data_IF_087121556257
#
_entry.id   IF_087121556257
#
_cell.length_a   1.000
_cell.length_b   1.000
_cell.length_c   1.000
_cell.angle_alpha   90.00
_cell.angle_beta   90.00
_cell.angle_gamma   90.00
#
_symmetry.space_group_name_H-M   'P 1'
#
loop_
_entity.id
_entity.type
_entity.pdbx_description
1 polymer ?
#
# COMPACT_ATOMS: atom_id res chain seq x y z
N UNK A 1 6.27 -2.64 18.96
CA UNK A 1 6.45 -2.61 20.31
C UNK A 1 5.46 -1.61 20.82
N UNK A 2 5.38 -1.60 22.39
CA UNK A 2 4.10 -0.63 22.82
C UNK A 2 4.67 -0.58 24.00
N UNK A 3 4.77 0.96 24.49
CA UNK A 3 5.28 1.19 25.77
C UNK A 3 3.87 1.88 26.59
N UNK A 4 3.50 1.59 27.87
CA UNK A 4 2.70 2.39 28.53
C UNK A 4 3.71 3.27 29.50
N UNK A 5 3.68 4.73 29.08
CA UNK A 5 4.24 5.59 29.94
C UNK A 5 4.09 5.81 31.38
N UNK A 6 1.92 5.98 31.18
CA UNK A 6 1.43 6.30 31.99
C UNK A 6 1.64 5.41 33.01
N UNK A 7 2.04 4.37 33.46
CA UNK A 7 2.51 3.48 34.18
C UNK A 7 3.72 3.21 34.91
N UNK A 8 5.09 4.30 34.63
CA UNK A 8 5.92 4.71 35.31
C UNK A 8 5.91 5.03 36.61
N UNK A 9 6.88 5.09 37.40
CA UNK A 9 6.77 6.06 38.71
C UNK A 9 6.37 7.52 38.22
N UNK A 10 7.49 7.76 37.46
CA UNK A 10 7.52 9.39 37.29
C UNK A 10 6.37 9.72 36.97
N UNK A 11 5.50 9.47 36.26
CA UNK A 11 4.14 9.67 35.62
C UNK A 11 3.12 9.57 36.82
N UNK A 12 3.01 8.43 37.11
CA UNK A 12 2.21 7.98 38.15
C UNK A 12 1.81 8.68 39.12
N UNK A 13 2.62 8.80 39.77
CA UNK A 13 2.73 9.96 40.62
C UNK A 13 2.58 11.48 41.06
N UNK A 14 2.96 11.50 39.28
CA UNK A 14 2.90 13.16 39.21
C UNK A 14 1.68 13.78 38.49
N UNK A 15 1.19 12.81 37.57
CA UNK A 15 -0.14 12.96 36.69
C UNK A 15 -1.06 12.54 37.31
N UNK A 16 -1.98 12.68 38.05
CA UNK A 16 -2.81 12.10 38.48
C UNK A 16 -4.01 12.24 37.55
N UNK A 17 -3.96 12.94 36.47
CA UNK A 17 -5.19 13.57 35.78
C UNK A 17 -4.68 13.03 34.17
N UNK A 18 -3.73 12.24 34.43
CA UNK A 18 -3.65 11.36 33.10
C UNK A 18 -3.77 9.71 33.58
N UNK A 19 -4.77 9.53 32.40
CA UNK A 19 -4.99 7.97 32.98
C UNK A 19 -4.85 6.60 31.94
N UNK A 20 -4.27 7.43 30.86
CA UNK A 20 -3.20 6.50 29.91
C UNK A 20 -2.17 7.56 28.84
N UNK A 21 -1.35 7.20 28.92
CA UNK A 21 -0.15 7.30 28.11
C UNK A 21 0.09 6.06 27.14
N UNK A 22 0.45 5.61 26.31
CA UNK A 22 1.04 4.58 25.41
C UNK A 22 1.26 4.91 24.14
N UNK A 23 2.40 4.72 24.02
CA UNK A 23 3.40 4.70 22.63
C UNK A 23 3.35 2.87 22.49
N UNK A 24 3.15 3.28 20.68
CA UNK A 24 3.60 2.62 19.82
C UNK A 24 4.10 2.80 18.95
N UNK A 25 4.89 1.61 18.37
CA UNK A 25 6.02 2.09 17.31
C UNK A 25 6.07 0.49 16.43
N UNK A 26 5.60 0.83 15.50
CA UNK A 26 5.83 -0.90 14.50
C UNK A 26 6.57 -0.27 13.09
N UNK A 27 7.50 -1.50 12.37
CA UNK A 27 8.19 -1.59 11.56
C UNK A 27 7.91 -2.85 11.16
N UNK A 28 7.50 -2.93 9.86
CA UNK A 28 7.29 -4.26 8.60
C UNK A 28 7.60 -4.19 7.53
N UNK A 29 7.82 -5.23 6.70
CA UNK A 29 7.55 -5.05 5.34
C UNK A 29 7.07 -6.42 4.90
N UNK A 30 6.62 -6.33 4.12
CA UNK A 30 5.41 -7.33 3.30
C UNK A 30 5.76 -7.25 1.61
N UNK A 31 5.35 -8.58 1.38
CA UNK A 31 5.82 -8.64 -0.13
C UNK A 31 4.03 -8.45 -0.69
N UNK A 32 4.20 -8.27 -2.22
CA UNK A 32 3.14 -8.49 -2.79
C UNK A 32 3.18 -9.07 -4.20
N UNK A 33 2.44 -9.95 -4.37
CA UNK A 33 2.88 -10.89 -6.06
C UNK A 33 1.62 -10.60 -7.14
N UNK A 34 1.02 -9.69 -6.74
CA UNK A 34 -0.58 -9.53 -7.43
C UNK A 34 -0.65 -9.27 -9.14
N UNK A 35 -0.11 -10.15 -9.63
CA UNK A 35 0.02 -10.33 -11.15
C UNK A 35 -0.91 -11.91 -11.37
N UNK A 36 -0.98 -11.70 -12.50
CA UNK A 36 -1.72 -13.23 -13.51
C UNK A 36 0.04 -14.27 -13.07
N UNK A 37 -1.07 -15.43 -13.57
CA UNK A 37 0.02 -16.21 -13.46
C UNK A 37 0.25 -16.85 -14.74
N UNK A 38 1.93 -17.02 -14.62
CA UNK A 38 2.69 -17.23 -15.82
C UNK A 38 2.68 -15.76 -16.43
N UNK A 39 2.35 -14.25 -15.60
CA UNK A 39 2.84 -13.42 -16.91
C UNK A 39 4.50 -12.93 -16.47
N UNK A 40 5.24 -14.23 -16.11
CA UNK A 40 6.91 -14.71 -16.28
C UNK A 40 7.36 -15.05 -17.56
N UNK A 41 6.19 -15.51 -17.97
CA UNK A 41 6.86 -16.73 -19.21
C UNK A 41 6.01 -15.79 -20.38
N UNK A 42 6.66 -16.12 -21.70
CA UNK A 42 5.84 -15.73 -23.16
C UNK A 42 4.83 -17.04 -23.15
N UNK A 43 3.38 -16.69 -23.54
CA UNK A 43 2.56 -17.59 -24.01
C UNK A 43 2.35 -17.51 -25.42
N UNK A 44 2.09 -18.69 -26.19
CA UNK A 44 1.82 -19.05 -27.32
C UNK A 44 0.15 -19.17 -26.96
N UNK A 45 -0.78 -18.96 -28.93
CA UNK A 45 -1.96 -19.49 -28.69
C UNK A 45 -1.65 -19.66 -30.05
N UNK A 46 -2.96 -20.73 -30.05
CA UNK A 46 -3.38 -20.64 -31.78
C UNK A 46 -3.93 -20.03 -32.64
N UNK A 47 -3.08 -19.95 -33.79
CA UNK A 47 -3.22 -19.14 -34.88
C UNK A 47 -3.80 -19.14 -36.49
N UNK A 48 -4.78 -18.68 -36.99
CA UNK A 48 -4.64 -19.23 -38.29
C UNK A 48 -4.07 -18.15 -39.57
N UNK A 49 -3.14 -19.04 -39.99
CA UNK A 49 -2.52 -18.47 -41.17
C UNK A 49 -3.04 -18.56 -42.49
N UNK A 50 -3.19 -17.84 -43.14
CA UNK A 50 -3.49 -17.63 -45.04
C UNK A 50 -2.50 -17.96 -45.49
N UNK A 51 -1.96 -19.60 -46.65
CA UNK A 51 -1.29 -20.00 -47.39
C UNK A 51 -1.66 -20.18 -48.62
N UNK A 52 -1.00 -19.31 -49.66
CA UNK A 52 -1.85 -19.69 -50.99
C UNK A 52 -2.21 -18.48 -51.56
N UNK A 53 -2.04 -18.17 -52.82
CA UNK A 53 -2.67 -17.29 -53.88
C UNK A 53 -3.96 -17.34 -53.46
N UNK A 54 -5.11 -16.04 -53.88
CA UNK A 54 -6.23 -15.97 -53.70
C UNK A 54 -6.97 -16.53 -52.47
N UNK A 55 -7.63 -17.85 -53.00
CA UNK A 55 -8.54 -18.23 -51.42
C UNK A 55 -8.09 -19.13 -50.52
N UNK A 56 -6.41 -19.07 -50.65
CA UNK A 56 -5.69 -20.13 -49.87
C UNK A 56 -6.07 -20.58 -49.04
N UNK A 57 -5.27 -21.71 -48.31
CA UNK A 57 -6.21 -22.63 -46.83
C UNK A 57 -5.36 -21.95 -45.80
N UNK A 58 -6.26 -22.01 -45.06
CA UNK A 58 -5.98 -21.81 -43.39
C UNK A 58 -5.80 -22.77 -42.57
N UNK A 59 -4.44 -22.59 -42.46
CA UNK A 59 -3.66 -23.23 -41.48
C UNK A 59 -3.34 -22.98 -40.31
N UNK A 60 -3.43 -23.66 -39.13
CA UNK A 60 -3.56 -23.25 -38.27
C UNK A 60 -1.75 -23.45 -37.93
N UNK A 61 -1.36 -22.51 -36.91
CA UNK A 61 -0.32 -22.43 -36.12
C UNK A 61 -0.27 -21.98 -34.85
N UNK A 62 1.05 -21.52 -34.27
CA UNK A 62 1.01 -20.94 -33.36
C UNK A 62 1.90 -19.58 -33.33
N UNK A 63 1.20 -18.73 -32.74
CA UNK A 63 1.14 -17.38 -32.71
C UNK A 63 1.50 -16.60 -31.36
N UNK A 64 2.35 -16.09 -30.90
CA UNK A 64 2.56 -14.98 -29.89
C UNK A 64 1.27 -14.32 -29.85
N UNK A 65 0.15 -14.46 -29.59
CA UNK A 65 -0.93 -14.10 -28.79
C UNK A 65 -1.34 -13.31 -27.71
N UNK A 66 -0.30 -13.35 -26.45
CA UNK A 66 -0.09 -12.63 -25.34
C UNK A 66 -0.12 -11.39 -26.04
N UNK A 67 -0.92 -10.22 -25.23
CA UNK A 67 -0.37 -8.78 -25.39
C UNK A 67 0.51 -8.47 -24.22
N UNK A 68 1.12 -9.37 -24.18
CA UNK A 68 2.56 -8.79 -22.86
C UNK A 68 3.57 -9.86 -22.84
N UNK A 69 4.81 -9.34 -23.12
CA UNK A 69 6.03 -10.05 -23.38
C UNK A 69 6.11 -10.89 -21.65
N UNK A 70 6.88 -12.10 -21.72
CA UNK A 70 7.10 -12.36 -20.19
C UNK A 70 8.04 -11.96 -19.82
N UNK A 71 8.09 -11.96 -18.69
CA UNK A 71 9.33 -11.24 -17.71
C UNK A 71 10.32 -11.99 -17.08
N UNK A 72 10.92 -12.90 -16.88
CA UNK A 72 11.66 -13.93 -16.37
C UNK A 72 12.23 -13.37 -15.13
N UNK A 73 13.06 -12.11 -15.20
CA UNK A 73 13.04 -11.07 -13.59
C UNK A 73 11.91 -10.41 -12.56
N UNK A 74 10.94 -10.66 -13.15
CA UNK A 74 9.95 -10.52 -12.15
C UNK A 74 10.03 -10.96 -10.44
N UNK A 75 9.58 -9.97 -9.43
CA UNK A 75 10.60 -9.84 -8.13
C UNK A 75 8.91 -9.47 -7.65
N UNK A 76 8.51 -9.81 -6.33
CA UNK A 76 7.71 -8.99 -5.72
C UNK A 76 7.85 -8.06 -5.40
N UNK A 77 6.74 -6.80 -5.45
CA UNK A 77 6.78 -6.32 -4.99
C UNK A 77 6.85 -5.82 -3.43
N UNK A 78 7.62 -5.05 -2.90
CA UNK A 78 8.08 -4.75 -1.36
C UNK A 78 7.49 -3.16 -1.05
N UNK A 79 7.21 -3.57 -0.02
CA UNK A 79 6.52 -2.35 1.02
C UNK A 79 7.14 -2.43 2.26
N UNK A 80 8.20 -1.60 2.59
CA UNK A 80 8.67 -1.21 4.12
C UNK A 80 7.52 0.37 4.38
N UNK A 81 6.92 -0.58 5.69
CA UNK A 81 6.22 0.44 7.07
C UNK A 81 6.58 0.22 7.72
N UNK A 82 6.54 1.84 8.24
CA UNK A 82 7.09 2.03 9.46
C UNK A 82 5.83 2.87 10.21
N UNK A 83 5.40 2.72 11.78
CA UNK A 83 3.92 3.19 12.32
C UNK A 83 4.36 3.90 13.59
N UNK A 84 3.53 4.66 13.69
CA UNK A 84 4.23 5.34 15.03
C UNK A 84 2.63 6.14 15.63
N UNK A 85 2.33 5.69 17.14
CA UNK A 85 0.98 5.59 17.43
C UNK A 85 1.20 6.27 18.97
N UNK A 86 0.46 7.02 19.57
CA UNK A 86 0.34 7.60 20.57
C UNK A 86 -1.28 7.42 21.04
N UNK A 87 -1.78 6.77 22.28
CA UNK A 87 -2.97 6.51 22.61
C UNK A 87 -2.96 7.43 24.09
N UNK A 88 -3.65 8.47 24.45
CA UNK A 88 -3.64 9.14 25.59
C UNK A 88 -5.33 9.13 25.85
N UNK A 89 -5.32 9.23 27.68
CA UNK A 89 -6.46 9.22 28.06
C UNK A 89 -6.68 9.96 29.52
N UNK A 90 -7.09 10.91 28.95
CA UNK A 90 -7.41 11.90 30.14
C UNK A 90 -8.41 12.19 31.32
N UNK A 91 -8.59 12.69 32.72
CA UNK A 91 -9.76 13.30 32.99
C UNK A 91 -10.88 11.95 33.14
N UNK A 92 -10.58 11.03 34.07
CA UNK A 92 -10.86 9.55 34.17
C UNK A 92 -11.71 9.03 33.19
N UNK A 93 -11.16 9.14 31.68
CA UNK A 93 -11.23 8.80 30.68
C UNK A 93 -12.34 9.72 29.97
N UNK A 94 -12.31 10.49 30.59
CA UNK A 94 -13.73 11.89 29.44
C UNK A 94 -12.89 12.22 28.72
N UNK A 95 -11.69 12.24 28.34
CA UNK A 95 -10.76 12.74 26.77
C UNK A 95 -10.07 11.68 26.53
N UNK A 96 -9.86 10.75 25.52
CA UNK A 96 -9.65 9.89 24.57
C UNK A 96 -9.37 10.41 23.50
N UNK A 97 -7.52 10.32 23.24
CA UNK A 97 -7.07 11.08 22.08
C UNK A 97 -6.38 9.75 21.54
N UNK A 98 -6.50 9.77 20.23
CA UNK A 98 -5.39 8.45 19.40
C UNK A 98 -5.20 9.07 18.16
N UNK A 99 -3.23 8.90 18.08
CA UNK A 99 -2.93 9.72 17.18
C UNK A 99 -2.06 8.85 16.49
N UNK A 100 -2.16 8.53 15.07
CA UNK A 100 -1.42 7.65 14.38
C UNK A 100 -0.57 8.27 13.48
N UNK A 101 0.59 8.23 13.08
CA UNK A 101 1.52 8.40 11.99
C UNK A 101 2.30 7.11 10.88
N UNK A 102 2.00 7.02 9.76
CA UNK A 102 2.25 6.04 9.04
C UNK A 102 2.98 6.57 8.27
N UNK A 103 4.25 5.72 7.88
CA UNK A 103 5.41 6.11 6.66
C UNK A 103 5.38 4.71 6.01
N UNK A 104 5.51 4.40 4.36
CA UNK A 104 5.65 3.47 3.73
C UNK A 104 5.87 3.67 2.91
N UNK A 105 7.08 3.13 1.76
CA UNK A 105 8.11 2.72 0.60
C UNK A 105 7.66 1.71 -0.01
N UNK A 106 7.01 1.73 -1.01
CA UNK A 106 7.07 0.32 -1.76
C UNK A 106 8.05 0.40 -3.17
N UNK A 107 8.72 -0.52 -3.40
CA UNK A 107 9.86 -0.49 -4.29
C UNK A 107 9.04 -1.56 -5.38
N UNK A 108 9.80 -1.38 -6.22
CA UNK A 108 9.77 -2.57 -7.22
C UNK A 108 7.88 -2.89 -7.69
N UNK A 109 7.57 -1.71 -7.68
CA UNK A 109 6.23 -1.95 -8.18
C UNK A 109 5.87 -2.58 -9.43
N UNK A 110 4.70 -3.67 -9.44
CA UNK A 110 4.79 -4.67 -10.28
C UNK A 110 3.46 -3.70 -11.36
N UNK A 111 3.84 -3.14 -12.45
CA UNK A 111 2.99 -2.52 -13.53
C UNK A 111 3.27 -3.38 -15.23
N UNK A 112 2.27 -2.81 -15.91
CA UNK A 112 2.60 -3.14 -17.61
C UNK A 112 2.97 -2.14 -18.07
N UNK A 113 4.73 -2.22 -18.39
CA UNK A 113 4.72 -1.02 -19.83
C UNK A 113 4.70 -1.35 -20.84
N UNK A 114 4.29 -0.06 -21.83
CA UNK A 114 3.87 -0.04 -22.82
C UNK A 114 5.53 -0.63 -23.62
N UNK A 115 5.52 -1.24 -24.48
CA UNK A 115 6.66 -1.61 -25.26
C UNK A 115 6.57 -0.98 -26.82
N UNK A 116 7.60 -1.27 -27.21
CA UNK A 116 7.52 -1.37 -29.40
C UNK A 116 6.82 -2.63 -29.68
N UNK A 117 5.72 -2.43 -30.40
CA UNK A 117 5.14 -3.70 -30.99
C UNK A 117 5.55 -3.70 -32.10
N UNK A 118 7.16 -3.62 -32.58
CA UNK A 118 7.39 -4.09 -33.72
C UNK A 118 8.24 -5.91 -32.92
N UNK A 119 7.94 -6.25 -32.13
CA UNK A 119 8.27 -7.40 -31.63
C UNK A 119 7.29 -8.26 -31.14
N UNK A 120 6.09 -7.46 -31.59
CA UNK A 120 5.04 -8.83 -31.42
C UNK A 120 4.41 -8.66 -29.81
N UNK A 121 4.80 -7.48 -29.51
CA UNK A 121 4.00 -7.41 -28.13
C UNK A 121 3.94 -5.96 -28.06
N UNK A 122 2.74 -5.49 -27.08
CA UNK A 122 2.06 -4.29 -26.49
C UNK A 122 2.67 -3.78 -25.41
N UNK A 123 3.25 -4.93 -24.14
CA UNK A 123 2.99 -4.34 -23.07
C UNK A 123 3.90 -5.84 -22.03
N UNK A 124 4.59 -5.44 -21.67
CA UNK A 124 5.63 -6.11 -21.11
C UNK A 124 5.43 -5.74 -19.22
N UNK A 125 5.01 -6.54 -18.34
CA UNK A 125 5.53 -6.73 -16.57
C UNK A 125 6.80 -6.00 -16.41
N UNK A 126 6.72 -4.90 -15.42
CA UNK A 126 7.97 -4.72 -14.88
C UNK A 126 7.87 -4.46 -13.69
N UNK A 127 9.59 -4.75 -12.92
CA UNK A 127 9.87 -4.35 -11.72
C UNK A 127 9.95 -3.19 -11.49
N UNK A 128 9.40 -2.39 -12.31
CA UNK A 128 10.55 -0.65 -11.86
C UNK A 128 9.31 0.42 -11.30
N UNK A 129 9.99 0.86 -10.80
CA UNK A 129 9.03 2.12 -10.23
C UNK A 129 8.81 2.29 -8.13
N UNK A 130 8.66 3.34 -7.66
CA UNK A 130 8.67 3.44 -6.37
C UNK A 130 7.62 4.79 -5.75
N UNK A 131 6.84 4.01 -5.04
CA UNK A 131 5.78 5.00 -4.49
C UNK A 131 6.28 5.41 -2.93
N UNK A 132 5.93 5.75 -2.38
CA UNK A 132 5.48 6.79 -0.75
C UNK A 132 4.25 6.80 -0.90
N UNK A 133 4.09 6.59 0.62
CA UNK A 133 2.91 6.61 1.20
C UNK A 133 2.70 7.25 2.45
N UNK A 134 1.85 8.08 2.91
CA UNK A 134 2.29 9.19 4.28
C UNK A 134 1.26 9.20 4.77
N UNK A 135 0.42 9.40 6.07
CA UNK A 135 -0.71 9.97 6.75
C UNK A 135 -0.50 10.64 8.00
N UNK A 136 -1.00 10.49 9.00
CA UNK A 136 -1.58 10.38 9.83
C UNK A 136 -3.07 10.60 10.16
N UNK A 137 -3.62 10.13 11.17
CA UNK A 137 -5.06 10.04 11.73
C UNK A 137 -4.86 10.44 12.98
N UNK A 138 -6.48 10.79 13.51
CA UNK A 138 -6.44 11.37 14.68
C UNK A 138 -7.85 11.20 15.07
N UNK A 139 -7.85 10.68 16.45
CA UNK A 139 -9.46 10.49 17.00
C UNK A 139 -9.53 11.19 17.92
N UNK A 140 -10.37 11.98 18.26
CA UNK A 140 -10.63 12.54 19.57
C UNK A 140 -12.33 12.25 20.12
N UNK A 141 -12.30 11.40 21.38
CA UNK A 141 -13.12 10.96 21.75
C UNK A 141 -13.66 12.21 23.40
N UNK A 142 -14.68 12.49 23.46
CA UNK A 142 -14.77 13.31 24.50
C UNK A 142 -16.22 13.03 25.43
N UNK A 143 -16.47 12.89 26.45
CA UNK A 143 -17.65 12.78 27.28
C UNK A 143 -17.47 13.85 27.76
N UNK A 144 -18.44 14.95 27.39
CA UNK A 144 -18.79 16.39 28.06
C UNK A 144 -19.85 16.14 29.29
N UNK A 145 -20.80 15.30 29.18
CA UNK A 145 -21.70 15.24 30.05
C UNK A 145 -22.36 13.75 30.29
N UNK A 146 -22.17 13.04 31.22
CA UNK A 146 -22.17 11.56 31.39
C UNK A 146 -22.76 11.76 33.40
N UNK A 147 -24.34 11.96 33.03
CA UNK A 147 -25.28 11.90 34.07
C UNK A 147 -26.07 10.75 33.96
N UNK A 148 -27.19 10.89 35.23
CA UNK A 148 -28.44 9.63 34.46
C UNK A 148 -29.35 9.89 33.81
N UNK A 149 -29.73 11.39 33.59
CA UNK A 149 -30.98 11.62 33.15
C UNK A 149 -30.15 12.27 31.39
N UNK A 150 -28.58 12.36 31.52
CA UNK A 150 -28.36 13.09 29.79
C UNK A 150 -26.95 12.73 29.80
N UNK A 151 -26.64 12.24 28.87
CA UNK A 151 -25.14 11.43 28.33
C UNK A 151 -25.11 12.48 27.27
N UNK A 152 -23.93 12.92 26.89
CA UNK A 152 -23.37 13.74 25.72
C UNK A 152 -21.69 13.34 25.18
N UNK A 153 -21.87 12.50 24.22
CA UNK A 153 -20.42 12.82 23.85
C UNK A 153 -20.11 13.38 22.22
N UNK A 154 -18.76 13.70 22.10
CA UNK A 154 -18.73 13.83 20.85
C UNK A 154 -17.10 12.96 20.11
N UNK A 155 -17.52 12.53 18.84
CA UNK A 155 -16.11 12.41 18.30
C UNK A 155 -15.98 12.80 17.74
N UNK A 156 -14.28 13.09 17.35
CA UNK A 156 -13.91 13.97 15.75
C UNK A 156 -12.99 13.17 15.34
N UNK A 157 -13.24 12.84 14.05
CA UNK A 157 -12.09 11.74 13.11
C UNK A 157 -11.57 12.88 12.52
N UNK A 158 -9.67 12.82 11.57
CA UNK A 158 -9.09 13.52 11.01
C UNK A 158 -8.17 12.43 10.79
N UNK A 159 -8.25 12.48 9.35
CA UNK A 159 -7.17 11.52 8.54
C UNK A 159 -6.50 12.38 6.98
N UNK A 160 -5.53 12.25 7.11
CA UNK A 160 -4.65 13.36 5.99
C UNK A 160 -3.97 12.11 5.74
N UNK A 161 -3.91 11.89 4.11
CA UNK A 161 -2.69 10.90 3.71
C UNK A 161 -2.18 11.45 2.36
N UNK A 162 -1.17 11.36 2.34
CA UNK A 162 -0.16 11.86 0.88
C UNK A 162 0.26 10.73 0.02
N UNK A 163 -0.07 10.69 -0.95
CA UNK A 163 0.46 9.83 -2.07
C UNK A 163 1.66 10.27 -2.59
N UNK A 164 2.74 9.53 -3.05
CA UNK A 164 3.96 10.12 -4.30
C UNK A 164 4.75 9.47 -4.75
N UNK A 165 4.27 9.19 -5.86
CA UNK A 165 5.01 8.57 -6.91
C UNK A 165 6.57 9.29 -7.10
N UNK A 166 7.94 8.34 -6.41
CA UNK A 166 8.80 8.84 -6.59
C UNK A 166 9.83 8.60 -8.01
N UNK A 167 9.39 7.50 -8.42
CA UNK A 167 10.09 6.68 -9.65
C UNK A 167 9.31 5.75 -10.44
N UNK A 168 9.34 5.88 -11.94
CA UNK A 168 8.58 5.03 -12.68
C UNK A 168 9.69 4.19 -13.51
N UNK A 169 11.10 4.04 -13.21
CA UNK A 169 11.71 3.12 -13.94
C UNK A 169 12.15 3.43 -15.25
N UNK A 170 11.77 5.10 -15.67
CA UNK A 170 12.23 5.25 -17.09
C UNK A 170 13.12 6.10 -17.33
N UNK A 171 13.81 6.97 -18.31
CA UNK A 171 14.80 7.30 -18.31
C UNK A 171 14.40 8.90 -17.48
N UNK A 172 15.20 9.29 -16.67
CA UNK A 172 14.57 10.88 -16.30
C UNK A 172 14.70 11.52 -17.35
N UNK A 173 13.81 12.31 -17.79
CA UNK A 173 13.77 13.51 -18.68
C UNK A 173 14.32 14.37 -17.26
N UNK A 174 15.69 14.83 -17.85
CA UNK A 174 16.36 15.82 -17.05
C UNK A 174 15.97 17.26 -17.38
#
# INVERSE_FOLDING_TARGET
AGWRISEESFIKERAKWLNQLKLRLSYGVTGTDAIESYANTDLLDSAGYILGEGNGSVVSGLANNSASLGNRALQWEQTNQANFGLDISLLNNRIGLTFDYYYSITKSLLYQKTVNSIAGYTQAWTNEGKLRNRGFEMELTTYNINNRQFKWSTSFNLSLTRNRLLDLGGPSEQ
#
